data_IF_624368072848
#
_entry.id   IF_624368072848
#
_cell.length_a   1.000
_cell.length_b   1.000
_cell.length_c   1.000
_cell.angle_alpha   90.00
_cell.angle_beta   90.00
_cell.angle_gamma   90.00
#
_symmetry.space_group_name_H-M   'P 1'
#
loop_
_entity.id
_entity.type
_entity.pdbx_description
1 polymer ?
#
# COMPACT_ATOMS: atom_id res chain seq x y z
N UNK A 1 -21.80 15.27 -13.96
CA UNK A 1 -20.15 14.75 -14.74
C UNK A 1 -20.02 13.24 -14.11
N UNK A 2 -19.05 12.80 -15.58
CA UNK A 2 -18.59 11.35 -15.52
C UNK A 2 -16.93 11.15 -15.36
N UNK A 3 -16.32 11.18 -14.52
CA UNK A 3 -14.77 10.72 -14.45
C UNK A 3 -14.53 9.12 -13.93
N UNK A 4 -13.40 9.12 -14.91
CA UNK A 4 -12.41 7.97 -14.47
C UNK A 4 -10.75 8.12 -14.19
N UNK A 5 -10.74 7.41 -13.30
CA UNK A 5 -9.10 7.60 -12.18
C UNK A 5 -8.32 6.23 -12.74
N UNK A 6 -7.74 6.19 -13.03
CA UNK A 6 -6.79 4.89 -13.66
C UNK A 6 -5.95 5.18 -11.99
N UNK A 7 -5.73 3.98 -11.89
CA UNK A 7 -4.46 3.97 -10.64
C UNK A 7 -3.28 2.49 -11.23
N UNK A 8 -2.52 2.12 -12.00
CA UNK A 8 -2.01 0.99 -12.34
C UNK A 8 -0.79 0.25 -11.34
N UNK A 9 -0.63 1.16 -10.13
CA UNK A 9 0.84 0.90 -9.25
C UNK A 9 0.36 -0.38 -8.29
N UNK A 10 1.13 -0.29 -7.16
CA UNK A 10 0.85 -1.05 -6.39
C UNK A 10 -0.36 -1.07 -5.54
N UNK A 11 -0.49 -2.16 -4.39
CA UNK A 11 -1.67 -2.53 -3.86
C UNK A 11 -1.61 -1.20 -2.59
N UNK A 12 -0.31 -0.58 -1.97
CA UNK A 12 0.06 0.33 -0.99
C UNK A 12 -0.44 1.87 -1.98
N UNK A 13 -0.02 1.80 -3.26
CA UNK A 13 -0.27 3.03 -3.97
C UNK A 13 -1.83 3.37 -4.55
N UNK A 14 -2.30 2.54 -4.40
CA UNK A 14 -3.91 1.91 -4.60
C UNK A 14 -4.18 2.49 -3.60
N UNK A 15 -4.16 2.29 -1.91
CA UNK A 15 -4.29 2.83 -0.94
C UNK A 15 -4.45 4.24 -0.47
N UNK A 16 -2.95 4.98 -0.59
CA UNK A 16 -2.88 5.90 -0.64
C UNK A 16 -4.28 7.03 -1.79
N UNK A 17 -4.74 6.57 -2.67
CA UNK A 17 -5.15 6.77 -3.50
C UNK A 17 -6.51 7.23 -3.06
N UNK A 18 -7.56 6.13 -2.02
CA UNK A 18 -8.64 6.52 -1.64
C UNK A 18 -9.34 7.66 -0.71
N UNK A 19 -8.04 8.38 0.15
CA UNK A 19 -8.53 9.96 0.15
C UNK A 19 -8.88 10.91 -1.22
N UNK A 20 -8.70 10.49 -2.02
CA UNK A 20 -8.78 11.13 -3.55
C UNK A 20 -10.30 11.10 -4.01
N UNK A 21 -10.47 9.47 -3.46
CA UNK A 21 -12.04 9.54 -3.92
C UNK A 21 -13.02 9.82 -2.76
N UNK A 22 -12.81 9.49 -1.68
CA UNK A 22 -13.57 9.78 -0.79
C UNK A 22 -13.78 11.99 -0.84
N UNK A 23 -12.43 12.81 -1.33
CA UNK A 23 -13.12 13.95 -1.29
C UNK A 23 -13.50 14.12 -2.62
N UNK A 24 -13.69 13.71 -3.78
CA UNK A 24 -14.00 13.87 -5.00
C UNK A 24 -15.73 13.32 -4.73
N UNK A 25 -15.93 12.40 -4.37
CA UNK A 25 -17.40 12.26 -3.86
C UNK A 25 -18.10 13.27 -2.91
N UNK A 26 -17.03 13.90 -1.77
CA UNK A 26 -17.80 14.83 -0.98
C UNK A 26 -18.08 16.15 -1.66
N UNK A 27 -16.69 16.38 -2.62
CA UNK A 27 -16.81 17.95 -3.13
C UNK A 27 -18.31 17.51 -4.55
N UNK A 28 -18.11 16.73 -5.13
CA UNK A 28 -19.28 16.21 -6.03
C UNK A 28 -20.31 15.20 -6.16
N UNK A 29 -20.53 15.12 -5.36
CA UNK A 29 -22.12 13.99 -4.64
C UNK A 29 -22.68 13.33 -5.89
N UNK A 30 -22.89 14.25 -7.28
CA UNK A 30 -23.50 14.05 -7.98
C UNK A 30 -22.61 12.99 -9.40
N UNK A 31 -21.40 13.30 -8.87
CA UNK A 31 -20.48 12.57 -10.27
C UNK A 31 -20.59 11.21 -10.09
N UNK A 32 -20.68 10.98 -11.64
CA UNK A 32 -20.37 9.59 -11.42
C UNK A 32 -18.92 8.89 -12.13
N UNK A 33 -18.42 8.32 -10.64
CA UNK A 33 -17.06 8.37 -10.31
C UNK A 33 -16.42 6.74 -10.87
N UNK A 34 -15.79 6.49 -11.92
CA UNK A 34 -14.98 4.82 -12.15
C UNK A 34 -13.73 4.87 -11.80
N UNK A 35 -13.20 3.59 -11.33
CA UNK A 35 -11.59 3.42 -10.78
C UNK A 35 -11.29 2.33 -12.25
N UNK A 36 -10.03 2.92 -12.71
CA UNK A 36 -9.92 1.85 -13.95
C UNK A 36 -8.52 1.52 -13.13
N UNK A 37 -8.35 -0.22 -12.44
CA UNK A 37 -7.72 -0.91 -11.62
C UNK A 37 -6.82 -2.15 -12.50
N UNK A 38 -6.12 -2.64 -12.14
CA UNK A 38 -5.78 -3.61 -12.17
C UNK A 38 -5.75 -5.28 -11.54
N UNK A 39 -5.53 -6.35 -12.07
CA UNK A 39 -6.04 -7.43 -11.59
C UNK A 39 -5.13 -7.96 -10.20
N UNK A 40 -4.28 -7.09 -9.62
CA UNK A 40 -3.08 -7.20 -8.83
C UNK A 40 -3.92 -6.02 -7.24
N UNK A 41 -4.46 -4.95 -7.68
CA UNK A 41 -4.45 -4.13 -6.84
C UNK A 41 -5.78 -4.10 -6.71
N UNK A 42 -7.13 -3.97 -7.62
CA UNK A 42 -7.89 -3.47 -7.60
C UNK A 42 -9.38 -4.08 -6.27
N UNK A 43 -8.52 -5.07 -5.79
CA UNK A 43 -9.42 -5.85 -4.46
C UNK A 43 -9.50 -4.51 -3.15
N UNK A 44 -8.30 -3.85 -3.19
CA UNK A 44 -7.99 -2.93 -2.08
C UNK A 44 -9.53 -1.57 -2.54
N UNK A 45 -10.36 -1.35 -3.60
CA UNK A 45 -11.10 -1.00 -3.66
C UNK A 45 -12.59 -1.71 -3.70
N UNK A 46 -12.74 -2.95 -3.26
CA UNK A 46 -13.64 -3.93 -3.25
C UNK A 46 -14.27 -2.82 -2.18
N UNK A 47 -15.98 -2.75 -2.14
CA UNK A 47 -17.15 -2.59 -1.42
C UNK A 47 -16.99 -0.73 -1.33
N UNK A 48 -16.00 0.07 -1.92
CA UNK A 48 -15.44 1.43 -1.21
C UNK A 48 -16.60 1.94 -2.12
N UNK A 49 -17.26 3.06 -1.19
CA UNK A 49 -18.55 3.43 -1.42
C UNK A 49 -18.76 4.97 -2.17
N UNK A 50 -17.25 5.74 -2.07
CA UNK A 50 -16.99 6.63 -2.78
C UNK A 50 -16.55 6.47 -4.82
N UNK A 51 -16.91 4.90 -5.06
CA UNK A 51 -17.23 4.92 -6.79
C UNK A 51 -18.23 4.31 -7.19
N UNK A 52 -18.54 4.48 -8.07
CA UNK A 52 -19.69 4.00 -8.80
C UNK A 52 -19.64 2.64 -9.32
N UNK A 53 -18.64 2.72 -9.86
CA UNK A 53 -18.21 1.16 -10.99
C UNK A 53 -16.36 1.82 -10.56
N UNK A 54 -16.06 0.47 -10.34
CA UNK A 54 -14.50 -0.70 -10.50
C UNK A 54 -14.08 -1.45 -11.95
N UNK A 55 -13.32 -0.89 -12.68
CA UNK A 55 -13.10 -1.56 -13.93
C UNK A 55 -11.92 -1.88 -13.65
N UNK A 56 -11.89 -3.71 -13.49
CA UNK A 56 -10.40 -4.31 -13.91
C UNK A 56 -9.56 -4.66 -15.09
N UNK A 57 -9.07 -4.62 -14.82
CA UNK A 57 -7.96 -5.32 -16.43
C UNK A 57 -6.54 -6.12 -15.84
N UNK A 58 -7.09 -7.12 -16.97
CA UNK A 58 -5.31 -8.43 -16.57
C UNK A 58 -4.74 -7.41 -16.98
N UNK A 59 -3.32 -7.83 -15.98
CA UNK A 59 -1.94 -7.80 -16.24
C UNK A 59 -1.86 -8.45 -17.92
N UNK A 60 -0.83 -8.15 -18.29
CA UNK A 60 -0.77 -9.10 -19.70
C UNK A 60 0.68 -9.64 -19.16
N UNK A 61 1.72 -9.27 -17.90
CA UNK A 61 2.45 -10.19 -17.52
C UNK A 61 2.06 -10.33 -16.10
N UNK A 62 2.16 -11.31 -15.52
CA UNK A 62 2.02 -11.80 -13.91
C UNK A 62 3.73 -13.36 -14.14
N UNK A 63 3.97 -12.55 -12.83
CA UNK A 63 5.53 -12.74 -13.15
C UNK A 63 6.65 -13.38 -14.09
N UNK A 64 7.23 -14.16 -14.67
CA UNK A 64 7.47 -14.39 -15.76
C UNK A 64 6.72 -14.93 -17.41
N UNK A 65 5.60 -15.35 -16.60
CA UNK A 65 4.23 -16.01 -17.55
C UNK A 65 3.38 -14.37 -18.42
N UNK A 66 3.46 -14.46 -19.63
CA UNK A 66 3.02 -13.61 -20.31
C UNK A 66 1.35 -14.28 -20.77
N UNK A 67 0.45 -13.61 -20.61
CA UNK A 67 -0.89 -13.95 -20.75
C UNK A 67 -1.34 -12.87 -21.82
N UNK A 68 -1.24 -13.69 -23.07
CA UNK A 68 -1.70 -12.87 -24.60
C UNK A 68 -3.35 -12.46 -24.51
N UNK A 69 -4.18 -13.42 -23.60
CA UNK A 69 -6.00 -13.27 -23.65
C UNK A 69 -5.89 -11.90 -23.17
N UNK A 70 -4.94 -11.08 -22.18
CA UNK A 70 -5.21 -10.00 -21.39
C UNK A 70 -5.22 -8.76 -22.72
N UNK A 71 -4.25 -9.16 -23.39
CA UNK A 71 -4.16 -7.97 -24.23
C UNK A 71 -5.57 -7.71 -25.28
N UNK A 72 -6.38 -8.94 -25.30
CA UNK A 72 -7.17 -8.97 -26.14
C UNK A 72 -8.78 -8.31 -25.24
N UNK A 73 -8.32 -8.57 -24.08
CA UNK A 73 -9.56 -8.72 -23.21
C UNK A 73 -9.17 -6.80 -22.36
N UNK A 74 -8.21 -6.40 -22.41
CA UNK A 74 -8.36 -5.03 -22.24
C UNK A 74 -8.23 -4.05 -23.86
N UNK A 75 -8.30 -4.61 -24.55
CA UNK A 75 -8.76 -3.87 -25.83
C UNK A 75 -10.54 -3.60 -25.63
N UNK A 76 -11.07 -5.12 -25.65
CA UNK A 76 -12.48 -4.65 -25.54
C UNK A 76 -12.80 -4.32 -24.06
N UNK A 77 -12.42 -3.93 -22.90
CA UNK A 77 -12.26 -2.88 -21.99
C UNK A 77 -11.94 -1.85 -22.29
N UNK A 78 -11.12 -1.81 -22.92
CA UNK A 78 -11.16 -0.07 -23.75
C UNK A 78 -12.06 0.54 -24.72
N UNK A 79 -12.69 -0.32 -25.05
CA UNK A 79 -13.63 0.13 -26.46
C UNK A 79 -14.45 -0.29 -25.43
N UNK A 80 -15.84 -0.70 -24.48
CA UNK A 80 -16.29 -0.58 -23.46
C UNK A 80 -15.96 0.94 -22.74
N UNK A 81 -15.19 1.25 -22.15
CA UNK A 81 -14.81 2.50 -21.63
C UNK A 81 -15.07 4.15 -22.24
N UNK A 82 -14.75 3.49 -23.60
CA UNK A 82 -14.71 4.80 -24.77
C UNK A 82 -16.02 5.60 -24.33
N UNK A 83 -16.96 3.91 -24.66
CA UNK A 83 -18.98 4.19 -24.80
C UNK A 83 -19.07 5.04 -23.74
N UNK A 84 -18.54 5.26 -22.10
CA UNK A 84 -19.26 5.63 -21.35
C UNK A 84 -19.01 7.08 -21.33
N UNK A 85 -18.29 7.62 -22.30
CA UNK A 85 -17.86 9.49 -22.50
C UNK A 85 -17.42 9.77 -21.66
N UNK A 86 -16.57 9.44 -21.12
CA UNK A 86 -16.20 10.24 -19.63
C UNK A 86 -15.78 12.02 -19.59
N UNK A 87 -15.89 12.91 -19.26
CA UNK A 87 -15.86 13.89 -18.61
C UNK A 87 -14.49 14.32 -18.66
N UNK A 88 -13.68 13.34 -17.80
CA UNK A 88 -12.26 13.45 -17.39
C UNK A 88 -11.80 12.35 -16.70
N UNK A 89 -10.88 12.10 -17.87
CA UNK A 89 -9.88 10.92 -17.53
C UNK A 89 -8.35 11.22 -16.30
N UNK A 90 -8.16 11.03 -15.36
CA UNK A 90 -7.18 11.02 -14.39
C UNK A 90 -6.33 9.82 -13.88
N UNK A 91 -4.72 10.29 -14.76
CA UNK A 91 -3.99 9.52 -14.27
C UNK A 91 -3.31 9.48 -12.61
N UNK A 92 -3.64 8.91 -11.64
CA UNK A 92 -3.73 8.94 -10.35
C UNK A 92 -2.13 8.83 -9.98
N UNK A 93 -1.45 9.60 -9.24
CA UNK A 93 -0.14 8.81 -8.74
C UNK A 93 0.87 10.24 -8.55
N UNK A 94 1.23 10.13 -7.76
CA UNK A 94 2.31 11.25 -7.06
C UNK A 94 3.87 11.08 -8.32
N UNK A 95 3.83 10.46 -9.19
CA UNK A 95 4.94 10.39 -9.94
C UNK A 95 4.42 10.77 -11.49
N UNK A 96 5.05 11.28 -12.23
CA UNK A 96 5.18 11.26 -13.68
C UNK A 96 5.59 9.66 -14.03
N UNK A 97 3.81 9.34 -15.06
CA UNK A 97 3.57 7.86 -15.75
C UNK A 97 3.40 8.12 -16.93
N UNK A 98 4.31 7.65 -18.04
CA UNK A 98 4.22 7.79 -19.05
C UNK A 98 2.80 6.32 -20.11
N UNK A 99 3.26 5.95 -18.80
CA UNK A 99 2.43 4.48 -19.64
C UNK A 99 1.12 4.90 -19.26
N UNK A 100 1.21 5.16 -17.63
CA UNK A 100 -0.33 6.34 -17.03
C UNK A 100 -1.37 6.53 -18.16
N UNK A 101 -0.52 8.31 -18.44
CA UNK A 101 -0.87 9.08 -19.55
C UNK A 101 -1.28 8.80 -20.59
N UNK A 102 -0.68 7.66 -21.63
CA UNK A 102 -0.86 7.14 -22.74
C UNK A 102 -2.53 6.42 -22.35
N UNK A 103 -2.31 5.31 -21.21
CA UNK A 103 -3.69 5.00 -21.22
C UNK A 103 -4.81 6.06 -21.15
N UNK A 104 -5.37 7.22 -20.12
CA UNK A 104 -5.60 7.47 -20.27
C UNK A 104 -5.92 8.86 -21.80
N UNK A 105 -5.16 9.00 -22.35
CA UNK A 105 -5.60 9.58 -23.74
C UNK A 105 -6.17 8.67 -24.56
N UNK A 106 -5.85 7.11 -24.70
CA UNK A 106 -7.12 6.42 -25.27
C UNK A 106 -8.17 6.17 -24.90
N UNK A 107 -8.88 6.49 -24.08
CA UNK A 107 -10.28 6.17 -23.38
C UNK A 107 -10.95 7.38 -23.93
N UNK A 108 -10.67 8.63 -24.32
CA UNK A 108 -10.86 9.74 -25.32
C UNK A 108 -11.84 10.25 -24.43
N UNK A 109 -11.53 10.54 -23.35
CA UNK A 109 -12.32 12.06 -22.36
C UNK A 109 -12.27 13.16 -22.64
N UNK A 110 -12.76 13.76 -22.41
CA UNK A 110 -13.00 15.33 -23.14
C UNK A 110 -12.24 16.16 -22.29
N UNK A 111 -11.65 15.66 -21.16
CA UNK A 111 -10.57 16.40 -20.52
C UNK A 111 -9.55 15.35 -20.02
N UNK A 112 -8.37 15.36 -19.96
CA UNK A 112 -7.45 14.48 -19.33
C UNK A 112 -6.48 15.12 -18.21
N UNK A 113 -5.94 14.72 -17.02
CA UNK A 113 -5.61 15.17 -15.99
C UNK A 113 -4.22 13.95 -15.77
N UNK A 114 -2.64 14.72 -15.67
CA UNK A 114 -1.89 14.11 -15.16
C UNK A 114 -0.63 14.65 -14.61
N UNK A 115 0.37 14.41 -13.82
CA UNK A 115 1.34 14.89 -13.78
C UNK A 115 2.15 14.88 -15.12
N UNK A 116 2.87 15.99 -15.64
CA UNK A 116 3.80 16.28 -16.39
C UNK A 116 5.49 16.78 -16.37
N UNK A 117 6.06 16.30 -16.57
CA UNK A 117 7.76 16.93 -16.13
C UNK A 117 8.76 16.01 -16.49
N UNK A 118 9.51 16.58 -16.27
CA UNK A 118 11.15 15.50 -15.91
C UNK A 118 11.37 14.30 -14.68
N UNK A 119 11.36 13.37 -14.92
CA UNK A 119 11.92 12.67 -14.23
C UNK A 119 12.61 11.64 -14.22
N UNK A 120 13.87 11.23 -13.68
CA UNK A 120 15.09 10.55 -14.11
C UNK A 120 15.11 9.49 -14.78
N UNK A 121 13.49 8.77 -15.08
CA UNK A 121 13.09 7.97 -15.82
C UNK A 121 12.69 8.17 -17.58
N UNK A 122 12.18 9.19 -17.29
CA UNK A 122 11.22 9.94 -18.72
C UNK A 122 12.42 10.20 -19.77
N UNK A 123 11.94 9.74 -21.13
CA UNK A 123 12.58 9.56 -21.97
C UNK A 123 12.36 11.36 -22.83
N UNK A 124 13.21 11.74 -23.86
CA UNK A 124 12.43 12.83 -24.59
C UNK A 124 11.60 12.43 -25.47
N UNK A 125 11.24 11.27 -25.91
CA UNK A 125 10.25 11.21 -26.41
C UNK A 125 8.79 11.04 -25.73
N UNK A 126 8.44 11.01 -24.11
CA UNK A 126 7.43 11.27 -23.31
C UNK A 126 6.95 13.01 -22.94
N UNK A 127 7.77 14.10 -23.74
CA UNK A 127 7.28 15.44 -23.90
C UNK A 127 6.19 15.26 -24.90
N UNK A 128 6.51 15.06 -26.00
CA UNK A 128 5.12 14.94 -27.23
C UNK A 128 3.69 14.02 -25.85
N UNK A 129 3.92 13.17 -25.86
CA UNK A 129 3.19 12.38 -25.12
C UNK A 129 2.19 13.30 -24.01
N UNK A 130 3.22 13.81 -23.15
CA UNK A 130 2.44 14.87 -21.89
C UNK A 130 2.06 16.23 -22.57
N UNK A 131 2.20 16.73 -23.72
CA UNK A 131 1.62 17.85 -24.48
C UNK A 131 0.25 17.38 -25.16
N UNK A 132 -0.46 16.09 -24.84
CA UNK A 132 -1.30 16.07 -25.18
C UNK A 132 -2.88 16.04 -24.61
N UNK A 133 -1.79 16.15 -23.23
CA UNK A 133 -2.87 16.08 -21.98
C UNK A 133 -3.46 17.34 -21.67
N UNK A 134 -4.76 17.79 -21.80
CA UNK A 134 -5.28 18.93 -21.59
C UNK A 134 -5.41 19.39 -20.23
N UNK A 135 -4.75 18.95 -18.92
CA UNK A 135 -4.60 19.28 -18.18
C UNK A 135 -3.05 18.37 -17.19
N UNK A 136 -1.75 19.51 -17.50
CA UNK A 136 -0.61 18.68 -17.43
C UNK A 136 -0.36 19.53 -16.54
N UNK A 137 -0.58 19.04 -15.19
CA UNK A 137 0.06 19.50 -13.93
C UNK A 137 1.63 19.61 -13.81
N UNK A 138 2.52 20.05 -12.96
CA UNK A 138 4.31 20.45 -13.20
C UNK A 138 3.74 19.57 -11.52
N UNK A 139 4.63 18.67 -11.70
CA UNK A 139 4.93 17.09 -10.77
C UNK A 139 6.19 17.90 -9.27
N UNK A 140 5.71 17.93 -8.04
CA UNK A 140 5.97 18.19 -7.23
C UNK A 140 6.07 16.89 -5.78
N UNK A 141 8.05 16.81 -5.96
CA UNK A 141 8.29 15.71 -5.75
C UNK A 141 8.52 16.09 -4.12
N UNK A 142 7.73 17.23 -3.49
CA UNK A 142 8.10 17.35 -2.10
C UNK A 142 6.41 16.62 -1.28
N UNK A 143 5.66 16.58 -2.13
CA UNK A 143 4.17 16.37 -1.54
C UNK A 143 4.14 14.79 -1.20
N UNK A 144 3.76 14.59 -0.22
CA UNK A 144 3.05 13.22 -0.10
C UNK A 144 1.99 12.51 -1.29
N UNK A 145 2.18 11.30 -1.46
CA UNK A 145 1.30 10.71 -2.12
C UNK A 145 -0.16 10.93 -2.24
N UNK A 146 -0.77 11.03 -0.81
CA UNK A 146 -2.00 11.40 -0.90
C UNK A 146 -2.11 12.50 -1.22
N UNK A 147 -1.60 13.96 -0.97
CA UNK A 147 -1.62 15.29 -1.44
C UNK A 147 -1.59 15.35 -2.67
N UNK A 148 -0.29 14.45 -3.39
CA UNK A 148 -0.82 14.52 -4.84
C UNK A 148 -1.67 13.87 -5.47
N UNK A 149 -1.97 12.87 -5.27
CA UNK A 149 -3.41 12.38 -5.76
C UNK A 149 -4.25 13.28 -5.53
N UNK A 150 -4.26 14.35 -4.27
CA UNK A 150 -5.69 14.98 -4.48
C UNK A 150 -5.49 16.25 -5.33
N UNK A 151 -4.46 16.56 -5.22
CA UNK A 151 -3.97 17.77 -6.37
C UNK A 151 -4.59 17.51 -7.59
N UNK A 152 -4.37 16.23 -8.30
CA UNK A 152 -4.76 16.09 -9.44
C UNK A 152 -6.51 16.25 -9.66
N UNK A 153 -6.82 16.55 -8.36
CA UNK A 153 -8.63 17.00 -8.37
C UNK A 153 -8.79 18.62 -8.88
N UNK A 154 -7.42 19.26 -8.85
CA UNK A 154 -7.86 21.01 -8.76
C UNK A 154 -8.08 21.15 -10.58
N UNK A 155 -8.19 20.43 -11.37
CA UNK A 155 -8.53 20.20 -13.02
C UNK A 155 -9.99 20.75 -12.94
N UNK A 156 -10.64 19.84 -11.79
CA UNK A 156 -12.37 19.43 -11.81
C UNK A 156 -13.03 20.96 -11.00
N UNK A 157 -12.13 21.58 -10.87
CA UNK A 157 -12.66 22.79 -9.76
C UNK A 157 -12.72 22.67 -8.08
N UNK A 158 -12.32 21.48 -7.80
CA UNK A 158 -11.95 20.86 -6.61
C UNK A 158 -10.87 20.93 -6.02
N UNK A 159 -11.30 21.39 -4.60
CA UNK A 159 -9.70 22.85 -4.01
C UNK A 159 -9.39 21.01 -2.64
N UNK A 160 -7.96 21.51 -2.83
CA UNK A 160 -7.50 20.76 -1.82
C UNK A 160 -7.98 20.75 -0.37
N UNK A 161 -8.32 19.98 0.41
CA UNK A 161 -8.58 19.67 2.16
C UNK A 161 -7.68 20.12 2.67
N UNK A 162 -8.17 21.07 3.60
CA UNK A 162 -6.97 21.59 4.87
C UNK A 162 -6.12 20.43 5.22
N UNK A 163 -7.30 19.58 5.45
CA UNK A 163 -6.47 18.59 6.04
C UNK A 163 -7.29 16.99 5.41
N UNK A 164 -6.20 16.11 4.26
CA UNK A 164 -6.67 15.08 3.96
C UNK A 164 -7.04 13.50 4.76
N UNK A 165 -8.08 13.16 4.46
CA UNK A 165 -8.55 11.96 5.15
C UNK A 165 -8.04 10.70 5.00
N UNK A 166 -7.99 9.77 5.88
CA UNK A 166 -7.26 9.12 6.20
C UNK A 166 -7.47 7.70 4.97
N UNK A 167 -6.63 7.01 4.30
CA UNK A 167 -6.64 5.64 3.42
C UNK A 167 -7.28 5.08 4.74
N UNK A 168 -7.80 4.34 3.62
CA UNK A 168 -9.53 3.03 4.28
C UNK A 168 -9.22 1.86 2.79
N UNK A 169 -9.34 0.90 3.39
CA UNK A 169 -10.01 -0.50 2.66
C UNK A 169 -10.52 -1.63 3.92
N UNK A 170 -11.61 -2.23 3.10
CA UNK A 170 -11.92 -3.56 4.23
C UNK A 170 -11.21 -4.26 3.57
N UNK A 171 -10.43 -5.14 4.44
CA UNK A 171 -10.13 -6.59 4.03
C UNK A 171 -10.91 -7.35 4.08
N UNK A 172 -11.31 -8.14 3.41
CA UNK A 172 -12.32 -9.53 2.81
C UNK A 172 -12.55 -10.67 4.08
N UNK A 173 -13.65 -10.61 4.81
CA UNK A 173 -13.81 -11.54 6.00
C UNK A 173 -13.25 -13.04 5.52
N UNK A 174 -12.84 -14.32 4.45
CA UNK A 174 -12.92 -14.77 4.52
C UNK A 174 -10.83 -14.99 5.19
N UNK A 175 -10.09 -13.88 4.29
CA UNK A 175 -9.02 -13.70 4.81
C UNK A 175 -8.89 -13.78 6.41
N UNK A 176 -9.44 -12.83 6.97
CA UNK A 176 -9.66 -12.36 8.64
C UNK A 176 -9.55 -13.88 9.32
N UNK A 177 -10.78 -14.78 8.99
CA UNK A 177 -11.34 -15.82 9.68
C UNK A 177 -10.12 -17.33 9.39
N UNK A 178 -9.53 -16.91 7.90
CA UNK A 178 -8.35 -17.90 7.65
C UNK A 178 -7.11 -17.95 8.79
N UNK A 179 -6.69 -16.57 8.29
CA UNK A 179 -5.61 -15.96 9.87
C UNK A 179 -6.49 -16.40 11.24
N UNK A 180 -7.46 -16.28 11.38
CA UNK A 180 -7.96 -16.30 13.02
C UNK A 180 -7.49 -18.42 13.00
N UNK A 181 -8.13 -18.94 12.28
CA UNK A 181 -8.12 -20.55 12.12
C UNK A 181 -6.36 -20.78 12.22
N UNK A 182 -5.47 -20.00 11.49
CA UNK A 182 -3.73 -20.44 11.68
C UNK A 182 -3.74 -19.92 13.14
N UNK A 183 -3.74 -18.65 13.26
CA UNK A 183 -3.59 -18.19 14.63
C UNK A 183 -3.93 -19.36 15.64
N UNK A 184 -4.92 -19.68 15.84
CA UNK A 184 -5.57 -21.11 17.17
C UNK A 184 -4.83 -22.04 16.81
N UNK A 185 -4.20 -22.55 15.41
CA UNK A 185 -3.47 -23.49 15.35
C UNK A 185 -2.17 -23.54 15.97
N UNK A 186 -1.63 -22.19 16.12
CA UNK A 186 -0.16 -21.72 17.12
C UNK A 186 -0.40 -21.18 18.29
N UNK A 187 -1.23 -21.51 18.73
CA UNK A 187 -1.77 -21.52 20.15
C UNK A 187 -1.88 -19.92 20.32
N UNK A 188 -2.06 -18.29 19.13
CA UNK A 188 -1.82 -17.31 19.44
C UNK A 188 -3.01 -16.84 19.79
N UNK A 189 -3.51 -15.62 20.39
CA UNK A 189 -4.29 -15.17 20.77
C UNK A 189 -4.37 -13.80 19.64
N UNK A 190 -5.23 -13.19 19.30
CA UNK A 190 -5.70 -11.87 18.57
C UNK A 190 -5.34 -11.09 19.26
N UNK A 191 -4.53 -10.21 19.36
CA UNK A 191 -4.49 -8.66 20.20
C UNK A 191 -2.97 -9.71 21.23
N UNK A 192 -2.34 -10.11 21.21
CA UNK A 192 -1.68 -11.24 21.89
C UNK A 192 -0.02 -11.12 21.24
N UNK A 193 0.10 -10.42 19.84
CA UNK A 193 1.28 -10.89 19.04
C UNK A 193 1.89 -9.23 18.54
N UNK A 194 2.91 -9.61 18.00
CA UNK A 194 2.97 -8.44 16.77
C UNK A 194 3.99 -9.05 15.82
N UNK A 195 3.57 -8.71 14.32
CA UNK A 195 3.94 -8.87 13.27
C UNK A 195 5.53 -8.49 12.93
N UNK A 196 6.42 -8.55 12.56
CA UNK A 196 7.25 -8.63 11.76
C UNK A 196 7.78 -9.01 10.55
N UNK A 197 7.79 -8.28 9.96
CA UNK A 197 7.32 -8.26 8.22
C UNK A 197 9.27 -8.14 7.66
N UNK A 198 9.60 -9.20 6.48
CA UNK A 198 10.69 -9.00 5.80
C UNK A 198 10.56 -8.70 4.08
N UNK A 199 9.31 -7.93 4.15
CA UNK A 199 8.62 -7.46 2.53
C UNK A 199 9.18 -6.39 2.01
N UNK A 200 10.93 -6.40 1.72
CA UNK A 200 11.49 -5.53 1.00
C UNK A 200 12.29 -5.59 -0.70
N UNK A 201 12.36 -4.67 -1.40
CA UNK A 201 13.44 -6.08 -2.40
C UNK A 201 14.56 -5.83 -2.39
N UNK A 202 15.07 -4.97 -1.57
CA UNK A 202 16.30 -4.45 -1.15
C UNK A 202 17.39 -5.12 0.34
N UNK A 203 18.29 -6.13 0.43
CA UNK A 203 18.43 -6.47 1.74
C UNK A 203 18.10 -4.96 2.45
N UNK A 204 19.11 -4.41 2.25
CA UNK A 204 19.28 -3.18 3.25
C UNK A 204 18.14 -2.38 3.83
N UNK A 205 17.00 -2.39 3.26
CA UNK A 205 15.54 -2.43 3.96
C UNK A 205 15.18 -3.05 4.76
N UNK A 206 15.97 -4.31 4.61
CA UNK A 206 15.44 -5.33 6.09
C UNK A 206 15.66 -5.55 7.16
N UNK A 207 15.31 -5.88 8.38
CA UNK A 207 16.15 -6.34 9.52
C UNK A 207 16.81 -7.55 9.20
N UNK A 208 18.02 -7.88 10.24
CA UNK A 208 19.05 -8.68 9.73
C UNK A 208 17.93 -9.63 10.97
N UNK A 209 18.65 -11.24 10.71
CA UNK A 209 17.85 -11.79 12.28
C UNK A 209 18.26 -12.06 13.22
N UNK A 210 19.36 -11.16 13.73
CA UNK A 210 19.81 -10.98 14.86
C UNK A 210 18.84 -9.82 15.34
N UNK A 211 18.79 -8.57 14.97
CA UNK A 211 17.31 -7.67 15.35
C UNK A 211 15.86 -8.10 15.23
N UNK A 212 15.87 -9.21 14.49
CA UNK A 212 14.39 -9.83 14.36
C UNK A 212 14.41 -10.48 15.74
N UNK A 213 15.58 -11.54 16.46
CA UNK A 213 15.76 -12.27 17.41
C UNK A 213 15.83 -11.55 18.80
N UNK A 214 16.28 -10.29 18.91
CA UNK A 214 16.48 -9.68 19.83
C UNK A 214 15.16 -8.45 20.25
N UNK A 215 14.56 -8.26 18.58
CA UNK A 215 13.11 -7.47 19.06
C UNK A 215 11.69 -8.47 19.42
N UNK A 216 11.95 -9.56 19.16
CA UNK A 216 10.85 -10.58 19.85
C UNK A 216 10.83 -11.25 20.82
N UNK A 217 12.24 -11.25 21.49
CA UNK A 217 12.64 -11.53 22.83
C UNK A 217 12.51 -10.50 23.59
N UNK A 218 12.31 -8.85 23.30
CA UNK A 218 11.86 -7.78 23.74
C UNK A 218 10.66 -8.03 23.86
N UNK A 219 9.98 -8.20 23.19
CA UNK A 219 8.46 -7.92 22.96
C UNK A 219 7.74 -9.16 23.82
N UNK A 220 8.40 -10.23 23.97
CA UNK A 220 7.76 -11.10 24.93
C UNK A 220 8.27 -11.02 26.60
N UNK A 221 9.43 -10.55 26.80
CA UNK A 221 9.95 -10.15 28.19
C UNK A 221 9.12 -9.82 28.40
N UNK A 222 9.05 -8.06 28.21
CA UNK A 222 8.47 -6.54 28.42
C UNK A 222 7.19 -6.46 28.08
N UNK A 223 6.60 -7.39 26.98
CA UNK A 223 5.28 -6.72 26.87
C UNK A 223 3.96 -8.18 26.93
N UNK A 224 4.79 -9.24 27.14
CA UNK A 224 4.15 -10.52 27.07
C UNK A 224 3.25 -11.11 26.11
N UNK A 225 3.90 -10.15 24.84
CA UNK A 225 3.36 -10.67 23.30
C UNK A 225 4.47 -11.45 22.70
N UNK A 226 3.87 -12.36 22.28
CA UNK A 226 4.33 -13.31 20.97
C UNK A 226 4.39 -12.29 19.69
N UNK A 227 5.50 -13.19 18.97
CA UNK A 227 5.45 -12.47 17.41
C UNK A 227 5.53 -13.28 16.26
N UNK A 228 5.16 -13.16 15.42
CA UNK A 228 4.91 -13.81 14.20
C UNK A 228 6.43 -12.92 12.52
N UNK A 229 6.72 -13.93 12.43
CA UNK A 229 7.78 -13.54 11.43
C UNK A 229 7.36 -13.72 9.89
N UNK A 230 6.85 -12.47 9.01
CA UNK A 230 6.09 -13.00 7.95
C UNK A 230 7.03 -12.64 6.74
N UNK A 231 7.00 -13.19 5.96
CA UNK A 231 8.16 -13.39 4.47
C UNK A 231 8.04 -13.61 3.48
N UNK A 232 8.01 -13.08 2.82
CA UNK A 232 7.54 -13.53 0.81
C UNK A 232 8.17 -14.69 0.62
N UNK A 233 7.56 -15.77 0.12
CA UNK A 233 8.64 -17.21 -0.61
C UNK A 233 8.86 -16.74 -1.57
N UNK A 234 10.32 -17.60 -1.97
CA UNK A 234 10.91 -17.85 -3.35
C UNK A 234 12.31 -17.40 -3.51
N UNK A 235 13.00 -17.36 -4.25
CA UNK A 235 14.65 -17.28 -4.92
C UNK A 235 14.48 -15.57 -4.49
N UNK A 236 15.62 -15.42 -3.89
CA UNK A 236 16.26 -13.83 -3.99
C UNK A 236 16.51 -13.22 -4.96
N UNK A 237 17.11 -13.82 -6.13
CA UNK A 237 17.39 -13.15 -7.19
C UNK A 237 15.96 -13.23 -8.65
N UNK A 238 15.20 -13.65 -8.07
CA UNK A 238 13.41 -13.37 -8.80
C UNK A 238 13.89 -11.81 -9.09
N UNK A 239 13.57 -11.15 -10.24
CA UNK A 239 13.42 -10.17 -10.31
C UNK A 239 12.24 -9.48 -10.33
N UNK A 240 11.39 -9.82 -10.04
CA UNK A 240 9.55 -9.30 -10.19
C UNK A 240 9.90 -9.44 -8.49
N UNK A 241 9.50 -10.50 -7.87
CA UNK A 241 9.05 -10.44 -6.51
C UNK A 241 10.26 -11.62 -5.74
N UNK A 242 11.21 -10.69 -5.23
CA UNK A 242 12.64 -11.70 -4.74
C UNK A 242 11.63 -11.84 -2.97
N UNK A 243 12.38 -13.19 -3.48
CA UNK A 243 11.77 -14.25 -2.28
C UNK A 243 13.05 -14.11 -0.59
N UNK A 244 12.00 -14.35 0.39
CA UNK A 244 13.07 -14.13 1.74
C UNK A 244 13.31 -15.65 2.10
N UNK A 245 13.34 -17.03 1.53
CA UNK A 245 13.48 -17.79 1.79
C UNK A 245 15.12 -18.33 2.23
N UNK A 246 15.83 -17.70 1.14
CA UNK A 246 17.31 -18.08 1.47
C UNK A 246 17.58 -16.89 2.97
N UNK A 247 16.89 -15.99 3.42
CA UNK A 247 17.19 -15.13 4.70
C UNK A 247 17.05 -16.03 5.85
N UNK A 248 15.29 -16.84 5.57
CA UNK A 248 15.19 -17.19 6.35
C UNK A 248 15.41 -18.65 6.92
N UNK A 249 15.78 -19.21 5.76
CA UNK A 249 16.27 -20.61 6.25
C UNK A 249 16.95 -21.44 6.90
N UNK A 250 17.97 -20.44 7.55
CA UNK A 250 19.43 -20.66 8.57
C UNK A 250 18.75 -20.34 9.83
N UNK A 251 17.67 -20.07 10.37
CA UNK A 251 17.31 -20.07 11.61
C UNK A 251 15.77 -20.89 11.86
N UNK A 252 15.27 -21.25 11.16
CA UNK A 252 13.82 -21.05 10.96
C UNK A 252 13.47 -22.82 11.72
N UNK A 253 14.57 -23.95 12.03
CA UNK A 253 14.60 -24.95 12.99
C UNK A 253 14.48 -23.85 14.14
N UNK A 254 15.67 -23.28 14.18
CA UNK A 254 15.76 -22.49 15.77
C UNK A 254 15.45 -21.58 16.03
N UNK A 255 14.03 -21.24 15.75
CA UNK A 255 13.13 -20.20 16.04
C UNK A 255 12.95 -20.41 17.79
N UNK A 256 12.64 -19.64 18.70
CA UNK A 256 12.43 -19.39 19.65
C UNK A 256 10.72 -19.56 19.82
N UNK A 257 10.39 -20.62 20.77
CA UNK A 257 8.71 -20.75 20.71
C UNK A 257 7.42 -19.14 20.68
N UNK A 258 8.55 -18.58 20.89
CA UNK A 258 7.44 -16.91 21.02
C UNK A 258 7.60 -16.07 19.68
N UNK A 259 8.29 -16.73 18.71
CA UNK A 259 8.38 -16.71 17.25
C UNK A 259 7.85 -17.07 16.45
N UNK A 260 6.81 -17.27 15.89
CA UNK A 260 6.17 -17.89 14.75
C UNK A 260 6.47 -18.01 13.63
N UNK A 261 7.02 -18.96 12.84
CA UNK A 261 6.98 -18.63 11.60
C UNK A 261 5.61 -18.40 10.62
N UNK A 262 5.30 -17.08 9.73
CA UNK A 262 4.46 -17.04 8.52
C UNK A 262 4.94 -17.10 6.98
N UNK A 263 4.80 -18.19 6.60
CA UNK A 263 5.74 -18.06 5.33
C UNK A 263 4.32 -17.75 4.27
N UNK A 264 4.71 -16.29 3.99
CA UNK A 264 3.23 -15.81 3.20
C UNK A 264 2.93 -16.21 2.28
N UNK A 265 1.80 -17.13 1.99
CA UNK A 265 1.35 -17.25 0.40
C UNK A 265 1.42 -16.48 -0.87
N UNK A 266 1.23 -16.96 -2.13
CA UNK A 266 1.24 -15.83 -2.99
C UNK A 266 0.61 -14.82 -2.99
N UNK A 267 -0.77 -14.73 -1.80
CA UNK A 267 -1.30 -13.08 -2.07
C UNK A 267 -1.35 -12.76 -0.48
N UNK A 268 -1.17 -11.52 -0.64
CA UNK A 268 -0.41 -10.29 0.25
C UNK A 268 -1.53 -10.20 1.13
N UNK A 269 -3.43 -10.73 0.44
CA UNK A 269 -3.90 -10.90 1.59
C UNK A 269 -4.04 -11.74 2.89
N UNK A 270 -3.01 -12.94 2.62
CA UNK A 270 -3.32 -13.53 3.71
C UNK A 270 -2.31 -13.19 4.97
N UNK A 271 -1.37 -12.18 4.42
CA UNK A 271 -0.27 -11.92 5.32
C UNK A 271 -1.00 -10.78 5.94
N UNK A 272 -2.13 -9.80 5.63
CA UNK A 272 -2.62 -9.07 6.00
C UNK A 272 -4.57 -9.03 7.25
N UNK A 273 -4.57 -10.65 6.87
CA UNK A 273 -5.55 -11.24 7.97
C UNK A 273 -4.69 -11.83 9.31
N UNK A 274 -3.01 -11.96 9.14
CA UNK A 274 -2.55 -11.95 10.03
C UNK A 274 -2.59 -10.82 10.85
N UNK A 275 -1.77 -9.58 9.97
CA UNK A 275 -2.02 -8.59 10.57
C UNK A 275 -2.94 -7.68 10.92
N UNK A 276 -3.88 -8.07 10.39
CA UNK A 276 -5.40 -7.63 11.27
C UNK A 276 -5.80 -7.97 12.70
N UNK A 277 -4.97 -9.19 13.05
CA UNK A 277 -5.39 -9.91 14.54
C UNK A 277 -4.01 -9.17 15.24
N UNK A 278 -3.20 -9.03 14.59
CA UNK A 278 -1.72 -8.56 15.79
C UNK A 278 -2.00 -7.06 16.46
N UNK A 279 -1.39 -7.27 17.85
CA UNK A 279 -1.38 -5.80 18.32
C UNK A 279 -1.19 -4.49 17.59
N UNK A 280 0.50 -4.87 16.80
CA UNK A 280 0.63 -3.98 16.46
C UNK A 280 1.81 -4.67 15.29
N UNK A 281 2.07 -3.96 13.97
CA UNK A 281 3.47 -4.55 13.23
C UNK A 281 4.54 -3.83 12.86
N UNK A 282 5.33 -4.15 12.30
CA UNK A 282 6.79 -4.22 12.07
C UNK A 282 6.96 -4.12 10.50
N UNK A 283 7.26 -3.50 9.37
CA UNK A 283 7.34 -3.63 8.31
C UNK A 283 8.64 -2.65 7.39
N UNK A 284 9.60 -3.22 6.92
CA UNK A 284 10.18 -2.64 6.11
C UNK A 284 8.95 -1.47 4.83
N UNK A 285 9.69 -0.42 4.57
CA UNK A 285 8.38 0.41 3.49
C UNK A 285 8.40 -0.55 2.78
N UNK A 286 6.87 -0.11 1.99
CA UNK A 286 6.53 -0.71 0.68
C UNK A 286 5.03 -1.03 1.12
N UNK A 287 4.45 -1.90 -0.33
CA UNK A 287 2.75 -1.79 -0.12
C UNK A 287 2.34 -2.40 1.02
N UNK A 288 2.90 -3.37 1.74
CA UNK A 288 2.36 -4.06 2.93
C UNK A 288 2.11 -3.16 4.23
N UNK A 289 3.40 -2.32 4.49
CA UNK A 289 3.11 -1.16 5.16
C UNK A 289 2.32 -0.65 5.68
N UNK A 290 1.74 0.46 4.20
CA UNK A 290 0.79 0.77 3.65
C UNK A 290 -0.54 0.53 4.01
N UNK A 291 -0.81 -0.61 3.58
CA UNK A 291 -2.19 -1.35 4.15
C UNK A 291 -2.13 -1.58 5.35
N UNK A 292 -0.94 -1.90 6.66
CA UNK A 292 -0.48 -2.29 8.02
C UNK A 292 -0.72 -1.48 8.51
N UNK A 293 -1.06 -0.08 8.39
CA UNK A 293 -1.20 1.31 8.86
C UNK A 293 -2.81 1.80 9.21
N UNK A 294 -3.52 0.91 8.27
CA UNK A 294 -4.69 1.01 8.03
C UNK A 294 -5.06 -0.34 9.09
N UNK A 295 -4.66 -1.37 9.36
CA UNK A 295 -5.25 -2.46 9.99
C UNK A 295 -5.33 -1.86 11.94
N UNK A 296 -6.00 -2.50 12.57
CA UNK A 296 -6.19 -2.27 14.37
C UNK A 296 -5.33 -1.92 15.05
N UNK A 297 -4.11 -2.41 14.56
CA UNK A 297 -3.12 -2.63 15.35
C UNK A 297 -2.09 -0.92 14.67
N UNK A 298 -2.11 -1.13 13.77
CA UNK A 298 -1.31 -0.56 13.17
C UNK A 298 -0.24 -0.73 12.39
N UNK A 299 1.34 0.11 12.27
CA UNK A 299 2.87 0.08 11.99
C UNK A 299 3.16 1.27 12.10
N UNK A 300 4.77 0.18 12.55
CA UNK A 300 6.13 1.08 12.48
C UNK A 300 6.40 0.51 10.92
N UNK A 301 6.60 1.57 10.14
CA UNK A 301 7.53 1.45 8.63
C UNK A 301 9.01 1.81 8.91
N UNK A 302 9.74 0.79 8.43
CA UNK A 302 10.92 0.86 8.65
C UNK A 302 11.72 1.31 7.44
N UNK A 303 11.70 2.40 7.20
CA UNK A 303 12.79 3.37 5.99
C UNK A 303 14.57 3.34 5.95
N UNK A 304 15.36 2.58 4.98
CA UNK A 304 16.18 2.58 4.88
C UNK A 304 16.66 3.50 3.23
N UNK A 305 17.70 4.16 2.99
CA UNK A 305 18.73 4.35 2.03
C UNK A 305 17.61 5.28 1.50
N UNK A 306 17.54 6.47 2.56
CA UNK A 306 16.51 7.67 2.22
C UNK A 306 17.02 8.68 0.67
N UNK A 307 18.02 8.67 0.65
CA UNK A 307 19.09 9.23 -0.25
C UNK A 307 18.18 8.48 -1.77
N UNK A 308 17.62 7.59 -1.97
CA UNK A 308 17.16 6.99 -3.16
C UNK A 308 15.23 6.17 -2.83
N UNK A 309 14.29 7.05 -3.70
CA UNK A 309 13.39 6.69 -3.31
C UNK A 309 13.12 5.13 -3.03
N UNK A 310 12.40 5.35 -2.39
CA UNK A 310 11.22 6.23 -1.93
C UNK A 310 11.49 6.54 -0.29
N UNK A 311 11.24 8.07 -0.41
CA UNK A 311 11.80 8.94 0.59
C UNK A 311 10.05 9.25 1.90
N UNK A 312 10.30 9.11 3.10
CA UNK A 312 9.67 8.90 4.38
C UNK A 312 8.54 10.24 4.10
N UNK A 313 9.13 11.71 3.68
CA UNK A 313 7.67 13.27 3.53
C UNK A 313 7.09 12.35 2.30
N UNK A 314 7.49 11.68 1.34
CA UNK A 314 6.67 11.15 0.17
C UNK A 314 5.80 9.95 0.58
N UNK A 315 6.74 8.87 1.30
CA UNK A 315 5.83 7.75 1.40
C UNK A 315 5.49 7.19 2.75
N UNK A 316 5.87 7.60 3.75
CA UNK A 316 5.57 7.44 5.23
C UNK A 316 3.74 6.84 5.47
N UNK A 317 3.59 6.41 6.35
CA UNK A 317 2.66 5.82 6.86
C UNK A 317 1.50 7.04 6.85
N UNK A 318 0.31 6.99 6.40
CA UNK A 318 -0.76 7.96 6.08
C UNK A 318 -1.84 7.60 7.26
N UNK A 319 -1.60 7.41 8.16
CA UNK A 319 -2.53 6.79 9.60
C UNK A 319 -2.29 7.17 10.64
N UNK A 320 -3.68 7.21 11.58
CA UNK A 320 -3.59 7.80 13.19
C UNK A 320 -2.73 6.38 13.89
N UNK A 321 -2.49 5.24 13.38
CA UNK A 321 -2.03 4.37 13.50
C UNK A 321 -0.48 3.97 12.99
N UNK A 322 -0.15 4.84 11.87
CA UNK A 322 0.91 4.95 11.16
C UNK A 322 2.51 5.43 11.81
N UNK A 323 3.40 4.76 11.94
CA UNK A 323 4.41 5.48 12.51
C UNK A 323 5.73 5.08 11.97
N UNK A 324 7.16 6.01 11.58
CA UNK A 324 7.87 5.33 10.67
C UNK A 324 9.42 5.58 11.69
N UNK A 325 10.37 4.37 11.20
CA UNK A 325 12.04 4.91 11.75
C UNK A 325 12.77 4.63 10.15
N UNK A 326 13.69 5.45 10.31
CA UNK A 326 14.39 6.02 8.96
C UNK A 326 15.92 5.55 9.47
N UNK A 327 16.83 4.86 8.81
CA UNK A 327 18.26 4.87 8.62
C UNK A 327 18.93 5.23 7.74
N UNK A 328 19.58 6.42 7.60
CA UNK A 328 20.79 6.83 6.24
C UNK A 328 21.09 5.53 5.35
N UNK A 329 21.50 4.47 5.45
CA UNK A 329 22.24 3.58 4.87
C UNK A 329 21.17 1.87 4.87
N UNK A 330 21.10 1.43 6.20
CA UNK A 330 20.42 -0.05 5.92
C UNK A 330 19.66 -0.02 7.31
N UNK A 331 18.23 -0.87 7.16
CA UNK A 331 17.57 -0.95 8.53
C UNK A 331 18.18 -1.75 9.79
N UNK A 332 19.53 -2.22 9.45
CA UNK A 332 20.21 -2.73 10.85
C UNK A 332 21.14 -1.56 11.11
N UNK A 333 20.96 -0.59 10.86
CA UNK A 333 21.70 0.72 11.90
C UNK A 333 20.67 1.63 12.62
N UNK A 334 19.31 1.50 12.95
CA UNK A 334 18.39 1.06 13.53
C UNK A 334 18.60 0.97 15.10
N UNK A 335 18.42 1.74 15.86
CA UNK A 335 18.89 0.74 17.52
C UNK A 335 17.32 0.27 18.27
N UNK A 336 17.91 -0.83 18.74
CA UNK A 336 16.46 -1.05 19.59
C UNK A 336 15.73 -0.35 20.51
N UNK A 337 16.24 0.61 20.85
CA UNK A 337 15.32 1.63 21.67
C UNK A 337 14.92 2.13 21.05
N UNK A 338 15.06 2.74 19.39
CA UNK A 338 14.24 3.28 18.91
C UNK A 338 12.85 2.58 18.58
N UNK A 339 13.30 1.15 18.06
CA UNK A 339 12.44 0.85 17.49
C UNK A 339 11.55 0.11 18.97
N UNK A 340 11.71 0.13 20.04
CA UNK A 340 11.22 -0.38 21.14
C UNK A 340 9.91 0.46 21.44
N UNK A 341 10.43 1.56 21.61
CA UNK A 341 10.41 3.22 21.78
C UNK A 341 8.86 3.66 20.94
N UNK A 342 8.77 3.30 19.56
CA UNK A 342 7.82 3.14 18.74
C UNK A 342 6.46 2.14 19.02
N UNK A 343 7.22 1.40 19.21
CA UNK A 343 6.08 -0.04 19.64
C UNK A 343 5.50 -0.01 20.70
N UNK A 344 5.96 0.57 21.76
CA UNK A 344 5.47 0.82 22.63
C UNK A 344 4.22 2.38 23.01
N UNK A 345 4.52 3.07 21.68
CA UNK A 345 3.81 4.31 21.55
C UNK A 345 2.50 4.21 20.39
N UNK A 346 2.69 3.11 19.56
CA UNK A 346 1.73 2.59 19.03
C UNK A 346 0.50 1.48 19.94
N UNK A 347 1.36 1.07 20.67
CA UNK A 347 0.63 0.13 21.97
C UNK A 347 -0.52 0.71 22.70
N UNK A 348 -0.01 2.03 23.40
CA UNK A 348 -0.31 2.97 23.55
C UNK A 348 -1.46 3.77 22.97
N UNK A 349 -1.52 4.24 21.93
CA UNK A 349 -2.53 4.47 21.11
C UNK A 349 -3.77 3.85 20.75
N UNK A 350 -3.86 2.02 20.69
CA UNK A 350 -4.42 0.97 20.60
C UNK A 350 -5.57 1.23 22.04
N UNK A 351 -4.88 1.42 23.46
CA UNK A 351 -5.65 0.80 24.49
C UNK A 351 -6.90 2.48 24.76
N UNK A 352 -6.37 3.12 24.11
CA UNK A 352 -6.98 4.84 23.93
C UNK A 352 -8.75 4.65 22.63
N UNK A 353 -8.63 4.15 21.69
CA UNK A 353 -9.64 3.93 21.23
C UNK A 353 -10.15 2.80 21.61
N UNK A 354 -9.81 2.11 22.06
CA UNK A 354 -11.25 1.20 22.60
C UNK A 354 -11.88 1.78 23.79
N UNK A 355 -11.41 2.39 24.26
CA UNK A 355 -12.20 3.30 25.91
C UNK A 355 -12.48 4.50 25.25
N UNK A 356 -12.86 4.92 23.66
CA UNK A 356 -13.77 5.24 23.39
C UNK A 356 -14.88 4.91 22.83
N UNK A 357 -14.66 3.77 22.41
CA UNK A 357 -15.99 2.68 21.61
C UNK A 357 -16.79 2.43 22.38
N UNK A 358 -17.05 2.56 24.31
CA UNK A 358 -17.79 1.85 24.75
C UNK A 358 -18.72 2.71 25.66
N UNK A 359 -18.49 4.12 25.42
CA UNK A 359 -19.53 4.86 26.07
C UNK A 359 -20.90 5.36 25.26
N UNK A 360 -21.08 5.24 24.26
CA UNK A 360 -22.47 4.89 23.95
C UNK A 360 -23.20 3.78 23.64
N UNK A 361 -23.60 3.09 24.81
CA UNK A 361 -25.01 2.02 24.75
C UNK A 361 -25.34 2.33 26.34
N UNK A 362 -25.94 3.22 26.20
CA UNK A 362 -27.24 3.55 27.47
C UNK A 362 -28.04 4.15 27.36
#
# INVERSE_FOLDING_TARGET
>A
MKVVILKRDKVGDMLLATPMLEHLRRALPQAEIHMLANDYNAWVLEGNRNIDRLWVYPRVRHGASLRPWAVIEQLRQLWRLRRERFDFAIAAGGVVSPRAVERILRLGAARTVAYAGHNKDNRAADAALFARLTDALPYDGTLHEVESNLRLLTPLGVAMPVAPSYPGFALPAPWINEARTWLDSQGIAPGKFIVIGLNARRLKRKPSTDQILRWSQHFKRRLGLDSVLIWQPGAADDRVYPGDDAIVAPFISTLPAHLKPFRNPADVRAAMGVVWHAATSLFPDGGIAHLASVSPGGVLALFAETDVSPHPDNWRPYAPKGTYLEAPKAVTELSDEAVFAKVDWLLDKSTVSTRTSGVDST
#
